data_IF_323248692029
#
_entry.id   IF_323248692029
#
_cell.length_a   1.000
_cell.length_b   1.000
_cell.length_c   1.000
_cell.angle_alpha   90.00
_cell.angle_beta   90.00
_cell.angle_gamma   90.00
#
_symmetry.space_group_name_H-M   'P 1'
#
loop_
_entity.id
_entity.type
_entity.pdbx_description
1 polymer ?
#
# COMPACT_ATOMS: atom_id res chain seq x y z
N UNK A 1 12.03 30.76 21.76
CA UNK A 1 12.76 30.21 22.99
C UNK A 1 12.50 28.70 22.60
N UNK A 2 13.70 28.04 23.26
CA UNK A 2 13.55 26.43 23.07
C UNK A 2 13.70 25.73 23.97
N UNK A 3 13.25 24.41 24.96
CA UNK A 3 13.36 24.04 25.91
C UNK A 3 14.38 22.14 25.32
N UNK A 4 14.77 22.10 26.47
CA UNK A 4 15.82 20.92 26.35
C UNK A 4 15.19 19.67 27.44
N UNK A 5 14.87 19.05 26.96
CA UNK A 5 14.19 17.80 27.51
C UNK A 5 15.33 16.88 27.70
N UNK A 6 15.48 16.38 29.52
CA UNK A 6 16.96 15.69 29.62
C UNK A 6 16.75 14.64 29.36
N UNK A 7 17.63 13.72 29.67
CA UNK A 7 18.20 12.39 29.59
C UNK A 7 17.07 11.47 29.88
N UNK A 8 16.85 12.14 31.52
CA UNK A 8 15.97 11.17 32.66
C UNK A 8 14.62 11.19 32.32
N UNK A 9 13.88 12.39 31.54
CA UNK A 9 12.72 12.49 31.23
C UNK A 9 12.51 12.01 30.31
N UNK A 10 13.65 11.57 29.07
CA UNK A 10 13.59 11.14 27.86
C UNK A 10 13.58 9.78 28.09
N UNK A 11 14.59 8.82 29.19
CA UNK A 11 14.07 7.83 29.18
C UNK A 11 12.74 7.34 30.46
N UNK A 12 12.13 8.02 31.26
CA UNK A 12 10.65 8.04 31.67
C UNK A 12 9.68 8.27 30.15
N UNK A 13 9.98 8.57 29.14
CA UNK A 13 8.65 8.71 28.16
C UNK A 13 8.56 7.58 27.51
N UNK A 14 9.75 6.78 27.19
CA UNK A 14 10.38 5.71 26.40
C UNK A 14 10.12 4.60 27.61
N UNK A 15 10.24 4.65 29.21
CA UNK A 15 9.88 3.47 29.36
C UNK A 15 7.84 3.53 30.03
N UNK A 16 7.47 4.51 29.39
CA UNK A 16 5.98 5.21 29.59
C UNK A 16 5.22 4.54 28.13
N UNK A 17 6.34 4.52 26.95
CA UNK A 17 5.30 4.33 25.78
C UNK A 17 5.87 2.43 25.45
N UNK A 18 6.68 2.06 26.30
CA UNK A 18 7.06 0.62 26.43
C UNK A 18 5.71 -0.51 26.80
N UNK A 19 5.50 0.36 27.54
CA UNK A 19 4.12 -0.31 27.78
C UNK A 19 3.05 -0.52 26.89
N UNK A 20 2.94 -0.27 25.71
CA UNK A 20 1.81 0.45 24.64
C UNK A 20 2.57 -0.06 23.57
N UNK A 21 4.05 -0.45 23.32
CA UNK A 21 4.19 -0.28 21.97
C UNK A 21 5.53 -1.08 21.78
N UNK A 22 5.83 -1.87 20.83
CA UNK A 22 7.04 -2.76 20.68
C UNK A 22 8.11 -1.95 20.17
N UNK A 23 7.74 -0.69 19.34
CA UNK A 23 8.49 -0.23 19.09
C UNK A 23 8.84 1.67 19.68
N UNK A 24 9.05 1.60 20.79
CA UNK A 24 8.04 3.05 22.08
C UNK A 24 9.62 4.14 21.55
N UNK A 25 10.91 3.66 20.81
CA UNK A 25 11.82 5.13 20.79
C UNK A 25 11.05 5.11 19.24
N UNK A 26 10.99 4.50 18.80
CA UNK A 26 10.32 5.09 17.05
C UNK A 26 9.27 5.87 17.21
N UNK A 27 8.06 5.62 17.88
CA UNK A 27 6.88 6.10 18.23
C UNK A 27 7.64 7.53 18.89
N UNK A 28 8.24 7.94 19.84
CA UNK A 28 8.99 8.84 20.42
C UNK A 28 9.36 9.68 18.93
N UNK A 29 10.64 9.37 18.70
CA UNK A 29 10.64 9.66 17.17
C UNK A 29 10.09 10.24 16.12
N UNK A 30 8.84 9.48 15.77
CA UNK A 30 7.93 10.22 14.95
C UNK A 30 7.14 10.97 15.91
N UNK A 31 6.40 10.90 16.83
CA UNK A 31 5.77 12.70 17.55
C UNK A 31 6.89 13.73 17.53
N UNK A 32 8.08 13.26 17.85
CA UNK A 32 8.82 14.61 18.06
C UNK A 32 9.62 15.28 16.68
N UNK A 33 9.32 14.42 15.31
CA UNK A 33 9.78 14.45 14.27
C UNK A 33 8.64 16.08 13.60
N UNK A 34 7.69 15.57 14.07
CA UNK A 34 6.05 16.53 13.90
C UNK A 34 5.88 18.00 14.94
N UNK A 35 7.09 17.84 15.91
CA UNK A 35 7.10 19.07 16.31
C UNK A 35 8.68 19.70 16.96
N UNK A 36 9.67 19.13 16.17
CA UNK A 36 10.69 19.76 16.47
C UNK A 36 11.56 20.45 14.86
N UNK A 37 10.39 20.46 14.02
CA UNK A 37 10.74 21.00 12.37
C UNK A 37 12.57 20.18 11.98
N UNK A 38 12.12 18.82 12.57
CA UNK A 38 13.47 18.10 12.51
C UNK A 38 13.50 17.53 10.78
N UNK A 39 14.50 18.26 9.73
CA UNK A 39 14.53 16.71 8.65
C UNK A 39 14.94 16.09 8.30
N UNK A 40 15.35 15.49 9.74
CA UNK A 40 16.34 13.92 9.78
C UNK A 40 15.33 13.47 10.02
N UNK A 41 15.13 11.79 9.14
CA UNK A 41 14.61 10.98 9.11
C UNK A 41 14.21 10.06 10.39
N UNK A 42 13.01 9.64 10.96
CA UNK A 42 12.60 8.77 12.07
C UNK A 42 13.55 7.97 13.08
N UNK A 43 14.13 7.31 11.67
CA UNK A 43 14.99 6.35 11.88
C UNK A 43 16.81 6.79 12.42
N UNK A 44 16.86 7.83 12.17
CA UNK A 44 18.09 8.79 12.42
C UNK A 44 17.79 9.33 13.69
N UNK A 45 16.72 9.82 14.20
CA UNK A 45 15.91 10.75 15.75
C UNK A 45 15.92 9.32 16.45
N UNK A 46 15.79 8.10 15.80
CA UNK A 46 15.70 6.92 17.13
C UNK A 46 16.90 6.81 17.21
N UNK A 47 18.03 6.38 16.24
CA UNK A 47 19.56 6.45 17.02
C UNK A 47 19.65 7.40 17.75
N UNK A 48 19.49 8.45 17.33
CA UNK A 48 20.26 9.97 18.38
C UNK A 48 19.23 9.26 20.16
N UNK A 49 18.37 8.48 19.87
CA UNK A 49 17.32 8.35 21.10
C UNK A 49 17.84 7.07 21.82
N UNK A 50 18.39 6.05 21.22
CA UNK A 50 19.08 4.77 21.97
C UNK A 50 20.26 5.49 22.46
N UNK A 51 20.90 6.41 21.92
CA UNK A 51 22.48 6.91 22.52
C UNK A 51 22.34 7.26 24.13
N UNK A 52 23.73 7.56 24.71
CA UNK A 52 23.80 7.77 26.20
C UNK A 52 23.08 9.24 26.74
N UNK A 53 23.34 10.19 25.85
CA UNK A 53 22.91 11.73 25.64
C UNK A 53 22.06 12.16 25.03
N UNK A 54 20.61 11.49 25.58
CA UNK A 54 19.94 11.83 24.71
C UNK A 54 18.92 12.94 25.20
N UNK A 55 19.21 13.87 24.29
CA UNK A 55 18.68 15.43 24.76
C UNK A 55 18.01 15.48 23.20
N UNK A 56 16.02 16.06 23.71
CA UNK A 56 15.12 16.48 22.53
C UNK A 56 15.00 17.92 22.86
N UNK A 57 15.38 18.93 21.61
CA UNK A 57 15.06 20.21 22.25
C UNK A 57 13.50 20.55 21.09
N UNK A 58 12.99 21.39 21.83
CA UNK A 58 11.43 21.71 21.26
C UNK A 58 11.19 23.16 21.82
N UNK A 59 10.37 23.79 20.37
CA UNK A 59 10.08 24.88 20.70
C UNK A 59 8.73 25.12 21.69
N UNK A 60 9.29 26.10 22.69
CA UNK A 60 8.10 26.33 23.67
C UNK A 60 6.59 26.20 23.39
N UNK A 61 5.91 27.17 21.85
CA UNK A 61 5.12 27.06 21.76
C UNK A 61 4.48 25.02 21.05
N UNK A 62 5.63 24.64 21.07
CA UNK A 62 5.57 23.07 20.47
C UNK A 62 5.38 22.13 21.82
N UNK A 63 5.77 22.28 22.95
CA UNK A 63 5.94 21.72 24.05
C UNK A 63 4.75 20.90 24.76
N UNK A 64 3.09 21.50 24.97
CA UNK A 64 1.92 21.41 25.39
C UNK A 64 1.19 20.16 24.07
N UNK A 65 1.39 20.61 22.39
CA UNK A 65 0.69 19.43 21.78
C UNK A 65 1.95 18.49 21.83
N UNK A 66 3.30 18.38 22.05
CA UNK A 66 3.75 17.04 22.11
C UNK A 66 3.35 16.36 23.61
N UNK A 67 3.09 16.72 24.40
CA UNK A 67 3.12 16.03 25.58
C UNK A 67 1.43 15.72 25.73
N UNK A 68 0.63 16.35 24.99
CA UNK A 68 -0.63 15.83 24.74
C UNK A 68 -0.73 14.37 23.76
N UNK A 69 0.02 14.32 22.51
CA UNK A 69 0.29 13.51 21.95
C UNK A 69 0.99 12.59 22.34
N UNK A 70 2.06 12.72 23.28
CA UNK A 70 2.34 11.48 24.17
C UNK A 70 1.32 10.96 25.19
N UNK A 71 0.60 11.47 25.67
CA UNK A 71 -0.71 11.10 26.58
C UNK A 71 -1.45 10.09 25.42
N UNK A 72 -1.87 10.56 24.50
CA UNK A 72 -2.48 9.85 23.48
C UNK A 72 -2.00 8.62 23.11
N UNK A 73 -0.75 8.88 22.31
CA UNK A 73 -0.03 7.31 22.47
C UNK A 73 -0.05 6.26 23.67
N UNK A 74 0.29 7.06 24.65
CA UNK A 74 0.51 6.30 25.96
C UNK A 74 -0.98 5.71 26.26
N UNK A 75 -2.19 6.11 25.83
CA UNK A 75 -3.58 5.85 25.44
C UNK A 75 -3.77 4.55 24.16
N UNK A 76 -3.13 3.85 23.92
CA UNK A 76 -3.19 3.43 22.75
C UNK A 76 -3.79 4.26 21.20
N UNK A 77 -3.62 5.60 21.05
CA UNK A 77 -4.07 5.86 20.27
C UNK A 77 -2.87 5.79 18.87
N UNK A 78 -3.43 5.57 17.85
CA UNK A 78 -2.37 4.99 16.52
C UNK A 78 -1.76 6.10 16.30
N UNK A 79 -0.16 5.62 16.25
CA UNK A 79 0.98 6.34 15.78
C UNK A 79 0.85 7.31 14.62
N UNK A 80 0.10 6.42 13.21
CA UNK A 80 0.16 7.29 12.17
C UNK A 80 -0.92 8.07 12.00
N UNK A 81 -2.36 8.17 12.93
CA UNK A 81 -3.27 9.02 13.33
C UNK A 81 -2.32 10.70 14.23
N UNK A 82 -1.44 9.96 14.99
CA UNK A 82 -0.95 11.41 15.70
C UNK A 82 -0.24 11.79 14.48
N UNK A 83 0.86 11.57 13.48
CA UNK A 83 1.66 12.03 12.29
C UNK A 83 0.70 12.32 11.16
N UNK A 84 -0.63 11.82 11.25
CA UNK A 84 -1.24 11.88 10.07
C UNK A 84 -0.49 11.18 8.44
N UNK A 85 -0.29 10.31 9.32
CA UNK A 85 1.29 9.63 8.17
C UNK A 85 1.11 7.68 7.83
N UNK A 86 1.15 7.40 6.92
CA UNK A 86 1.50 5.66 7.13
C UNK A 86 2.55 5.64 5.63
N UNK A 87 3.59 4.99 5.25
CA UNK A 87 4.04 4.66 4.63
C UNK A 87 3.70 3.29 4.16
N UNK A 88 3.66 3.38 2.79
CA UNK A 88 2.77 1.93 1.91
C UNK A 88 3.55 1.76 0.42
N UNK A 89 4.20 1.12 0.37
CA UNK A 89 4.69 0.48 -1.32
C UNK A 89 5.44 1.79 -0.68
N UNK A 90 6.12 2.22 -2.26
CA UNK A 90 7.02 3.34 -2.23
C UNK A 90 6.63 4.74 -2.26
N UNK A 91 5.37 5.03 -1.06
CA UNK A 91 4.67 5.97 -0.77
C UNK A 91 4.42 6.51 0.31
N UNK A 92 4.23 7.63 1.27
CA UNK A 92 3.87 8.11 1.86
C UNK A 92 1.93 8.56 2.06
N UNK A 93 1.68 7.55 2.60
CA UNK A 93 -0.15 8.14 2.75
C UNK A 93 -0.85 8.69 3.61
N UNK A 94 -1.28 9.81 3.24
CA UNK A 94 -1.66 11.06 4.56
C UNK A 94 -3.07 10.20 5.04
N UNK A 95 -3.22 9.94 6.62
CA UNK A 95 -4.02 9.10 6.99
C UNK A 95 -4.75 9.93 8.15
N UNK A 96 -5.84 9.92 8.40
CA UNK A 96 -6.76 10.43 9.50
C UNK A 96 -7.90 9.07 10.02
N UNK A 97 -8.37 9.26 11.54
CA UNK A 97 -8.80 9.06 12.02
C UNK A 97 -10.46 8.49 11.98
N UNK A 98 -10.66 6.81 11.66
CA UNK A 98 -11.84 6.63 10.79
C UNK A 98 -11.69 6.23 9.31
N UNK A 99 -10.25 5.79 9.08
CA UNK A 99 -9.81 5.23 7.56
C UNK A 99 -9.34 4.49 7.79
N UNK A 100 -9.24 3.15 7.65
CA UNK A 100 -8.55 2.19 7.61
C UNK A 100 -6.83 2.29 7.72
N UNK A 101 -5.86 1.74 8.77
CA UNK A 101 -4.15 2.62 8.33
C UNK A 101 -3.66 1.43 7.55
N UNK A 102 -3.27 1.78 6.36
CA UNK A 102 -2.38 0.93 5.15
C UNK A 102 -1.72 -0.07 6.23
N UNK A 103 -1.40 -1.55 5.56
CA UNK A 103 -0.59 -2.81 6.11
C UNK A 103 0.06 -3.21 5.13
N UNK A 104 1.50 -3.60 5.37
CA UNK A 104 2.74 -3.91 4.34
C UNK A 104 2.35 -5.55 4.03
N UNK A 105 0.95 -6.28 4.38
CA UNK A 105 0.23 -7.45 4.08
C UNK A 105 -0.05 -6.83 2.45
N UNK A 106 -0.77 -6.04 2.41
CA UNK A 106 -1.62 -5.68 1.35
C UNK A 106 -0.73 -5.12 0.41
N UNK A 107 1.00 -4.90 0.20
CA UNK A 107 1.40 -4.49 -0.66
C UNK A 107 1.83 -5.29 -2.01
N UNK A 108 1.27 -6.76 -1.64
CA UNK A 108 1.27 -7.76 -2.62
C UNK A 108 0.07 -7.80 -3.51
N UNK A 109 -0.88 -7.30 -3.29
CA UNK A 109 -1.57 -6.52 -4.15
C UNK A 109 -1.09 -5.35 -5.18
N UNK A 110 -0.54 -4.96 -4.75
CA UNK A 110 0.09 -3.87 -5.58
C UNK A 110 0.53 -4.64 -6.79
N UNK A 111 1.89 -5.72 -6.28
CA UNK A 111 2.58 -6.23 -7.14
C UNK A 111 2.08 -6.95 -8.11
N UNK A 112 0.76 -7.82 -7.67
CA UNK A 112 0.26 -8.54 -8.63
C UNK A 112 -0.37 -7.81 -9.94
N UNK A 113 -1.21 -6.84 -9.27
CA UNK A 113 -1.54 -5.79 -9.94
C UNK A 113 -0.63 -5.57 -11.15
N UNK A 114 0.83 -4.92 -10.40
CA UNK A 114 2.07 -4.95 -11.59
C UNK A 114 2.23 -6.02 -12.54
N UNK A 115 2.12 -7.23 -11.94
CA UNK A 115 2.32 -8.23 -13.23
C UNK A 115 1.37 -8.64 -14.02
N UNK A 116 -0.16 -8.53 -13.93
CA UNK A 116 -0.96 -8.78 -14.71
C UNK A 116 -1.09 -7.47 -15.78
N UNK A 117 -1.26 -6.32 -15.59
CA UNK A 117 -0.66 -5.67 -16.04
C UNK A 117 0.61 -6.16 -17.46
N UNK A 118 1.59 -5.91 -16.81
CA UNK A 118 2.47 -6.83 -17.49
C UNK A 118 2.06 -8.09 -18.68
N UNK A 119 1.26 -8.69 -18.04
CA UNK A 119 0.59 -10.34 -18.74
C UNK A 119 -0.13 -9.58 -19.91
N UNK A 120 -0.64 -8.59 -19.57
CA UNK A 120 -1.46 -8.17 -20.74
C UNK A 120 -0.98 -7.08 -21.76
N UNK A 121 0.47 -6.34 -21.40
CA UNK A 121 1.00 -5.89 -22.41
C UNK A 121 2.00 -7.14 -22.99
N UNK A 122 2.18 -7.73 -22.67
CA UNK A 122 2.71 -9.43 -23.25
C UNK A 122 1.85 -10.06 -24.28
N UNK A 123 0.54 -9.89 -23.91
CA UNK A 123 -0.36 -10.97 -24.35
C UNK A 123 -1.12 -9.70 -25.74
N UNK A 124 -0.80 -10.10 -26.43
CA UNK A 124 -1.42 -9.22 -27.43
C UNK A 124 -2.37 -10.16 -28.24
N UNK A 125 -3.32 -10.90 -27.46
CA UNK A 125 -4.76 -11.34 -27.68
C UNK A 125 -5.38 -11.86 -26.53
N UNK A 126 -6.82 -11.51 -26.59
CA UNK A 126 -8.06 -12.52 -25.94
C UNK A 126 -8.08 -11.86 -24.56
N UNK A 127 -9.11 -10.53 -23.95
CA UNK A 127 -9.22 -9.82 -22.71
C UNK A 127 -10.34 -10.93 -22.08
N UNK A 128 -9.61 -11.55 -21.07
CA UNK A 128 -10.63 -12.20 -19.36
C UNK A 128 -10.55 -11.45 -18.31
N UNK A 129 -11.92 -10.96 -17.76
CA UNK A 129 -11.61 -10.05 -16.68
C UNK A 129 -11.56 -11.15 -15.41
N UNK A 130 -10.12 -10.63 -14.85
CA UNK A 130 -9.74 -11.69 -13.45
C UNK A 130 -9.80 -11.03 -12.20
N UNK A 131 -11.02 -11.82 -11.53
CA UNK A 131 -11.49 -11.25 -10.49
C UNK A 131 -10.05 -11.64 -9.28
N UNK A 132 -9.65 -10.49 -8.46
CA UNK A 132 -8.66 -11.01 -7.34
C UNK A 132 -9.02 -9.99 -6.08
N UNK A 133 -9.99 -10.78 -5.33
CA UNK A 133 -10.38 -10.99 -4.06
C UNK A 133 -9.15 -11.67 -2.73
N UNK A 134 -8.90 -10.27 -2.59
CA UNK A 134 -8.03 -10.33 -0.89
C UNK A 134 -9.02 -10.45 0.38
N UNK A 135 -9.82 -10.95 0.92
CA UNK A 135 -10.56 -11.26 1.98
C UNK A 135 -9.63 -12.53 2.56
N UNK A 136 -8.49 -12.82 2.19
CA UNK A 136 -7.39 -13.48 3.05
C UNK A 136 -7.15 -14.08 1.94
N UNK A 137 -5.22 -13.84 1.39
CA UNK A 137 -4.91 -14.06 0.40
C UNK A 137 -3.77 -15.02 0.10
N UNK A 138 -3.32 -16.25 1.45
CA UNK A 138 -5.11 -16.85 1.99
C UNK A 138 -4.78 -17.29 3.20
N UNK A 139 -4.88 -16.20 4.36
CA UNK A 139 -4.03 -17.06 5.59
C UNK A 139 -2.55 -16.68 4.98
N UNK A 140 -2.16 -17.25 4.01
CA UNK A 140 -0.69 -18.30 3.49
C UNK A 140 -0.94 -18.07 1.96
N UNK A 141 0.51 -17.74 1.37
CA UNK A 141 0.08 -17.19 0.25
C UNK A 141 -0.04 -18.72 -1.24
N UNK A 142 0.26 -19.98 -0.73
CA UNK A 142 0.22 -20.78 0.44
C UNK A 142 1.20 -20.66 1.08
N UNK A 143 2.49 -20.48 1.55
CA UNK A 143 3.36 -19.05 2.31
C UNK A 143 4.20 -18.91 1.26
N UNK A 144 4.41 -18.75 0.10
CA UNK A 144 4.58 -18.86 -1.24
C UNK A 144 5.60 -17.59 -1.89
N UNK A 145 7.10 -17.86 -2.09
CA UNK A 145 7.57 -16.76 -2.18
C UNK A 145 8.17 -16.48 -3.34
N UNK A 146 7.84 -15.39 -3.85
CA UNK A 146 8.48 -14.82 -5.29
C UNK A 146 9.27 -13.81 -5.46
N UNK A 147 10.37 -13.44 -5.32
CA UNK A 147 11.38 -12.36 -5.22
C UNK A 147 11.74 -12.21 -6.85
N UNK A 148 10.46 -11.87 -7.81
CA UNK A 148 10.26 -11.13 -8.89
C UNK A 148 10.90 -11.40 -10.72
N UNK A 149 11.12 -12.77 -10.70
CA UNK A 149 11.08 -13.67 -11.95
C UNK A 149 9.69 -14.25 -12.01
N UNK A 150 8.72 -14.31 -12.40
CA UNK A 150 7.79 -13.92 -11.64
C UNK A 150 6.38 -14.41 -10.86
N UNK A 151 6.02 -14.93 -12.32
CA UNK A 151 4.40 -14.96 -12.44
C UNK A 151 3.88 -15.92 -12.56
N UNK A 152 4.51 -16.51 -13.67
CA UNK A 152 4.07 -18.02 -14.58
C UNK A 152 4.78 -19.08 -13.83
N UNK A 153 3.96 -19.00 -12.48
CA UNK A 153 4.68 -19.45 -11.34
C UNK A 153 4.09 -19.55 -10.10
N UNK A 154 3.12 -18.00 -9.78
CA UNK A 154 2.45 -17.44 -9.53
C UNK A 154 0.98 -18.11 -10.18
N UNK A 155 0.73 -19.32 -11.11
CA UNK A 155 -0.21 -19.42 -11.96
C UNK A 155 0.13 -20.90 -12.01
N UNK A 156 1.34 -21.73 -12.23
CA UNK A 156 1.58 -23.09 -12.77
C UNK A 156 1.29 -23.92 -11.63
N UNK A 157 -0.08 -23.59 -10.67
CA UNK A 157 0.33 -23.23 -9.19
C UNK A 157 -1.29 -23.08 -9.13
N UNK A 158 -2.41 -22.69 -9.78
CA UNK A 158 -3.49 -21.95 -9.03
C UNK A 158 -4.33 -23.10 -9.29
N UNK A 159 -5.34 -23.39 -8.20
CA UNK A 159 -6.03 -24.49 -8.18
C UNK A 159 -7.79 -23.84 -7.27
N UNK A 160 -9.02 -23.97 -7.23
CA UNK A 160 -9.75 -23.05 -7.10
C UNK A 160 -10.72 -24.42 -6.63
N UNK A 161 -11.11 -23.76 -5.08
CA UNK A 161 -12.15 -24.26 -4.42
C UNK A 161 -13.21 -23.53 -3.89
N UNK A 162 -14.41 -23.49 -3.67
CA UNK A 162 -15.24 -22.71 -3.36
C UNK A 162 -15.45 -21.61 -3.44
N UNK A 163 -14.99 -20.67 -4.11
CA UNK A 163 -14.69 -19.60 -4.72
C UNK A 163 -13.59 -18.94 -4.77
N UNK A 164 -12.46 -19.39 -4.31
CA UNK A 164 -11.32 -18.59 -4.12
C UNK A 164 -10.00 -19.15 -5.15
N UNK A 165 -8.72 -18.20 -5.16
CA UNK A 165 -8.15 -18.71 -6.38
C UNK A 165 -6.90 -18.64 -5.58
N UNK A 166 -6.37 -20.40 -5.42
CA UNK A 166 -5.22 -20.26 -4.85
C UNK A 166 -3.53 -20.20 -5.52
N UNK A 167 -2.37 -20.62 -5.32
CA UNK A 167 -0.87 -20.58 -5.82
C UNK A 167 0.15 -22.10 -5.14
N UNK A 168 0.51 -22.98 -5.88
CA UNK A 168 0.81 -23.92 -5.56
C UNK A 168 2.59 -24.08 -6.18
N UNK A 169 3.82 -24.53 -5.02
CA UNK A 169 4.96 -24.20 -4.84
C UNK A 169 6.23 -24.28 -6.41
N UNK A 170 6.32 -25.07 -6.68
CA UNK A 170 7.67 -25.46 -7.53
C UNK A 170 7.52 -24.59 -8.25
N UNK A 171 6.29 -24.10 -9.10
CA UNK A 171 6.69 -23.03 -10.33
C UNK A 171 7.05 -21.72 -9.82
N UNK A 172 6.92 -21.42 -8.70
CA UNK A 172 7.88 -20.30 -8.08
C UNK A 172 9.71 -20.52 -7.92
N UNK A 173 9.64 -21.64 -8.76
CA UNK A 173 11.28 -21.68 -8.81
C UNK A 173 11.59 -21.86 -10.09
N UNK A 174 10.44 -22.29 -11.14
CA UNK A 174 11.21 -22.68 -13.01
C UNK A 174 10.78 -21.36 -13.42
N UNK A 175 9.83 -20.69 -13.74
CA UNK A 175 10.29 -19.33 -14.31
C UNK A 175 11.04 -18.52 -13.78
N UNK A 176 11.66 -18.43 -12.37
CA UNK A 176 12.55 -17.43 -11.55
C UNK A 176 13.44 -17.26 -12.23
N UNK A 177 14.10 -18.91 -12.68
CA UNK A 177 15.53 -18.71 -13.94
C UNK A 177 15.17 -18.24 -15.37
N UNK A 178 14.05 -18.11 -15.79
CA UNK A 178 13.73 -18.18 -16.78
C UNK A 178 13.85 -16.82 -17.52
N UNK A 179 13.06 -15.72 -16.62
CA UNK A 179 12.97 -14.33 -16.97
C UNK A 179 14.64 -13.38 -17.13
N UNK A 180 15.67 -14.18 -16.06
CA UNK A 180 17.04 -13.45 -15.91
C UNK A 180 17.61 -14.08 -16.59
N UNK A 181 17.66 -15.61 -16.68
CA UNK A 181 18.64 -16.13 -17.37
C UNK A 181 18.93 -16.24 -19.35
N UNK A 182 17.46 -16.07 -19.43
CA UNK A 182 16.59 -15.76 -20.38
C UNK A 182 16.89 -14.06 -21.10
N UNK A 183 18.02 -13.34 -21.82
CA UNK A 183 17.84 -11.98 -21.92
C UNK A 183 16.88 -11.66 -22.68
N UNK A 184 15.58 -11.83 -22.58
CA UNK A 184 14.03 -11.91 -23.14
C UNK A 184 13.37 -10.85 -22.96
N UNK A 185 13.19 -9.94 -21.63
CA UNK A 185 12.95 -8.82 -21.18
C UNK A 185 13.31 -7.62 -22.82
N UNK A 186 14.56 -7.72 -22.71
CA UNK A 186 14.79 -7.00 -23.73
C UNK A 186 14.60 -7.43 -25.59
N UNK A 187 14.24 -8.14 -25.80
CA UNK A 187 13.75 -9.51 -26.80
C UNK A 187 12.21 -8.77 -27.29
N UNK A 188 11.52 -8.49 -25.36
CA UNK A 188 9.91 -8.29 -25.45
C UNK A 188 9.87 -6.83 -26.57
N UNK A 189 10.79 -6.05 -25.35
CA UNK A 189 11.07 -4.66 -26.09
C UNK A 189 11.37 -4.11 -26.85
N UNK A 190 12.31 -4.48 -27.30
CA UNK A 190 12.85 -4.11 -29.18
C UNK A 190 11.97 -4.41 -30.32
N UNK A 191 10.75 -5.43 -29.99
CA UNK A 191 9.75 -6.03 -30.95
C UNK A 191 8.90 -5.14 -31.05
N UNK A 192 8.62 -4.18 -29.61
CA UNK A 192 7.21 -3.21 -29.43
C UNK A 192 7.28 -1.84 -30.51
N UNK A 193 6.31 -1.54 -31.37
CA UNK A 193 6.32 -0.31 -32.14
C UNK A 193 6.18 0.73 -30.72
N UNK A 194 6.30 2.05 -30.64
CA UNK A 194 6.41 2.89 -29.77
C UNK A 194 5.00 3.59 -30.08
N UNK A 195 3.93 3.39 -30.87
CA UNK A 195 3.11 4.32 -31.23
C UNK A 195 1.14 3.30 -30.79
N UNK A 196 1.94 2.31 -30.06
CA UNK A 196 0.15 1.66 -29.50
C UNK A 196 -0.08 1.63 -28.12
N UNK A 197 -0.47 3.23 -27.71
CA UNK A 197 -0.68 3.33 -26.32
C UNK A 197 -1.31 1.99 -25.55
N UNK A 198 -0.47 1.80 -24.66
CA UNK A 198 -1.09 0.57 -23.74
C UNK A 198 -2.29 0.75 -22.51
N UNK A 199 -3.50 1.02 -22.32
CA UNK A 199 -4.37 1.41 -21.74
C UNK A 199 -4.51 0.13 -20.53
N UNK A 200 -4.46 0.63 -19.40
CA UNK A 200 -4.90 -0.38 -18.53
C UNK A 200 -5.45 -0.31 -17.15
N UNK A 201 -7.19 -0.88 -17.93
CA UNK A 201 -8.04 -0.58 -17.07
C UNK A 201 -8.59 -1.56 -15.63
N UNK A 202 -8.65 -1.36 -14.86
CA UNK A 202 -9.23 -2.06 -13.54
C UNK A 202 -9.51 -1.09 -12.56
N UNK A 203 -10.19 -1.74 -10.98
CA UNK A 203 -10.91 -1.94 -10.13
C UNK A 203 -10.36 -2.08 -9.20
N UNK A 204 -11.07 -1.13 -7.97
CA UNK A 204 -10.65 -1.33 -6.40
C UNK A 204 -11.92 -1.38 -5.67
N UNK A 205 -12.35 -2.30 -5.18
CA UNK A 205 -13.16 -2.53 -4.03
C UNK A 205 -12.71 -2.26 -2.80
N UNK A 206 -13.49 -1.75 -1.95
CA UNK A 206 -13.30 -0.84 -0.74
C UNK A 206 -11.78 -0.43 -0.20
N UNK A 207 -11.21 0.80 -0.95
CA UNK A 207 -10.26 1.54 -1.30
C UNK A 207 -9.60 2.12 -0.35
N UNK A 208 -10.37 2.50 0.91
CA UNK A 208 -9.87 3.04 1.94
C UNK A 208 -9.18 4.45 1.84
N UNK A 209 -8.34 4.46 1.87
CA UNK A 209 -6.64 5.29 1.71
C UNK A 209 -6.26 5.29 0.24
N UNK A 210 -6.74 4.56 -0.62
CA UNK A 210 -6.35 4.64 -1.74
C UNK A 210 -5.28 3.89 -1.71
N UNK A 211 -4.65 3.46 -0.97
CA UNK A 211 -3.43 2.47 -0.95
C UNK A 211 -3.02 1.80 -2.61
N UNK A 212 -3.42 0.70 -2.57
CA UNK A 212 -3.22 -0.09 -3.44
C UNK A 212 -3.68 0.91 -5.00
N UNK A 213 -4.74 1.26 -5.32
CA UNK A 213 -4.93 1.60 -6.63
C UNK A 213 -3.77 2.96 -6.64
N UNK A 214 -3.73 3.63 -6.02
CA UNK A 214 -2.65 4.82 -6.05
C UNK A 214 -1.24 4.70 -6.23
N UNK A 215 -0.44 3.70 -5.54
CA UNK A 215 0.75 2.81 -5.91
C UNK A 215 0.85 2.16 -6.99
N UNK A 216 0.18 1.31 -7.33
CA UNK A 216 -0.28 0.64 -8.27
C UNK A 216 -0.22 1.52 -9.90
N UNK A 217 -1.04 2.76 -9.95
CA UNK A 217 -0.72 3.40 -10.61
C UNK A 217 0.19 4.46 -11.00
N UNK A 218 1.27 4.42 -9.84
CA UNK A 218 2.59 5.32 -9.81
C UNK A 218 3.43 4.37 -10.38
N UNK A 219 3.43 3.09 -10.18
CA UNK A 219 4.50 2.18 -10.67
C UNK A 219 4.21 2.13 -12.01
N UNK A 220 2.70 1.54 -12.67
CA UNK A 220 2.51 1.65 -14.03
C UNK A 220 2.75 2.66 -15.01
N UNK A 221 3.29 3.83 -14.54
CA UNK A 221 3.29 5.14 -15.14
C UNK A 221 5.57 5.69 -14.62
N UNK A 222 5.90 4.53 -13.78
CA UNK A 222 7.20 4.45 -13.13
C UNK A 222 8.29 3.57 -14.43
N UNK A 223 7.35 2.34 -14.73
CA UNK A 223 7.49 1.42 -16.08
C UNK A 223 7.87 2.31 -17.45
N UNK A 224 6.88 3.51 -17.51
CA UNK A 224 6.87 4.44 -18.75
C UNK A 224 8.71 4.96 -18.87
N UNK A 225 9.36 4.62 -18.14
CA UNK A 225 10.89 5.30 -18.22
C UNK A 225 11.72 4.57 -18.04
N UNK A 226 11.64 3.30 -18.23
CA UNK A 226 12.97 2.29 -18.26
C UNK A 226 14.07 2.14 -18.83
N UNK A 227 15.07 2.45 -17.83
CA UNK A 227 16.70 2.27 -19.31
C UNK A 227 16.48 0.93 -19.53
N UNK A 228 16.86 0.09 -20.49
CA UNK A 228 17.08 -1.28 -20.81
C UNK A 228 18.27 -1.14 -21.91
N UNK A 229 18.77 -2.28 -21.80
CA UNK A 229 19.95 -2.59 -22.24
C UNK A 229 19.39 -2.89 -23.95
N UNK A 230 20.54 -2.92 -25.30
CA UNK A 230 20.04 -3.88 -26.28
C UNK A 230 21.07 -4.51 -26.03
N UNK A 231 20.96 -5.42 -27.23
CA UNK A 231 21.63 -7.02 -27.65
C UNK A 231 23.44 -6.63 -27.44
N UNK A 232 23.44 -5.58 -27.73
CA UNK A 232 24.85 -4.72 -27.94
C UNK A 232 25.61 -4.37 -26.79
N UNK A 233 24.45 -4.36 -25.25
CA UNK A 233 25.09 -3.82 -24.25
C UNK A 233 24.62 -2.05 -24.53
N UNK A 234 24.31 -1.42 -25.72
CA UNK A 234 24.05 0.21 -25.74
C UNK A 234 22.66 0.50 -25.01
N UNK A 235 22.80 1.49 -24.12
CA UNK A 235 21.63 1.83 -23.22
C UNK A 235 20.31 2.67 -24.35
N UNK A 236 19.50 2.41 -23.89
CA UNK A 236 17.90 2.86 -24.36
C UNK A 236 16.92 3.16 -23.55
N UNK A 237 16.24 4.54 -23.58
CA UNK A 237 14.89 4.78 -22.48
C UNK A 237 13.64 3.86 -23.72
N UNK A 238 12.56 2.90 -22.87
CA UNK A 238 12.02 2.03 -23.70
C UNK A 238 10.84 2.93 -22.73
N UNK A 239 9.96 3.39 -23.75
CA UNK A 239 8.89 3.67 -23.48
C UNK A 239 7.34 2.78 -24.03
N UNK A 240 7.00 2.23 -22.52
CA UNK A 240 5.83 1.97 -22.62
C UNK A 240 4.35 2.07 -23.02
N UNK A 241 4.36 2.71 -22.92
CA UNK A 241 3.31 4.22 -22.85
C UNK A 241 2.06 3.56 -22.62
N UNK A 242 2.31 3.03 -21.51
CA UNK A 242 1.37 2.68 -20.18
C UNK A 242 0.80 3.68 -19.86
N UNK A 243 -0.94 3.37 -19.81
CA UNK A 243 -1.66 4.43 -19.31
C UNK A 243 -3.32 3.67 -18.28
N UNK A 244 -2.74 3.64 -17.49
CA UNK A 244 -3.55 3.21 -16.12
C UNK A 244 -4.49 4.22 -15.99
N UNK A 245 -5.80 3.75 -15.67
CA UNK A 245 -7.04 4.07 -15.20
C UNK A 245 -7.94 3.25 -14.43
N UNK A 246 -8.37 3.82 -13.52
CA UNK A 246 -8.72 3.01 -12.34
C UNK A 246 -10.22 3.38 -11.81
N UNK A 247 -11.15 2.69 -11.44
CA UNK A 247 -12.23 3.16 -10.58
C UNK A 247 -12.13 2.54 -9.71
N UNK A 248 -12.05 3.57 -8.34
CA UNK A 248 -12.39 3.10 -7.14
C UNK A 248 -13.62 3.44 -6.38
N UNK A 249 -14.03 2.32 -5.40
CA UNK A 249 -15.23 2.33 -4.63
C UNK A 249 -14.68 1.90 -3.38
N UNK A 250 -15.68 2.53 -2.54
CA UNK A 250 -15.64 2.32 -1.26
C UNK A 250 -17.12 3.38 -0.34
N UNK A 251 -17.78 2.78 0.52
CA UNK A 251 -19.11 3.09 1.45
C UNK A 251 -19.09 4.33 2.47
N UNK A 252 -17.58 4.12 2.69
CA UNK A 252 -17.08 5.37 3.62
C UNK A 252 -17.05 6.56 3.51
N UNK A 253 -17.76 7.75 3.63
CA UNK A 253 -17.37 9.24 2.82
C UNK A 253 -15.80 9.95 3.09
N UNK A 254 -15.40 9.54 4.97
CA UNK A 254 -13.94 9.63 5.06
C UNK A 254 -13.05 9.47 4.25
N UNK A 255 -12.96 7.84 4.04
CA UNK A 255 -11.96 6.61 2.87
C UNK A 255 -12.30 7.80 1.61
N UNK A 256 -13.18 7.70 0.96
CA UNK A 256 -13.21 8.46 0.05
C UNK A 256 -12.51 10.00 -0.20
N UNK A 257 -12.96 10.31 1.20
CA UNK A 257 -11.91 11.87 1.14
C UNK A 257 -10.71 11.71 1.47
N UNK A 258 -10.10 10.88 1.75
CA UNK A 258 -8.44 10.63 1.94
C UNK A 258 -8.21 9.81 1.00
N UNK A 259 -8.73 8.60 -0.02
CA UNK A 259 -8.08 8.75 -1.06
C UNK A 259 -8.23 9.29 -1.68
N UNK A 260 -9.06 10.86 -2.33
CA UNK A 260 -9.37 11.91 -3.08
C UNK A 260 -7.81 12.77 -2.63
N UNK A 261 -7.60 12.57 -1.31
CA UNK A 261 -6.24 14.04 -0.96
C UNK A 261 -5.02 12.95 -1.61
N UNK A 262 -4.74 11.67 -1.10
CA UNK A 262 -3.83 10.94 -1.85
C UNK A 262 -3.43 11.20 -3.28
N UNK A 263 -4.77 10.96 -4.15
CA UNK A 263 -4.30 11.12 -5.27
C UNK A 263 -3.66 11.92 -5.81
N UNK A 264 -4.25 13.07 -5.20
CA UNK A 264 -3.93 14.51 -5.95
C UNK A 264 -2.33 14.94 -5.41
N UNK A 265 -1.83 13.99 -4.18
CA UNK A 265 -0.66 14.50 -3.49
C UNK A 265 0.44 13.52 -4.34
N UNK A 266 0.29 12.23 -3.97
CA UNK A 266 1.31 11.39 -5.18
C UNK A 266 0.97 10.87 -6.19
N UNK A 267 0.06 11.17 -7.17
CA UNK A 267 -0.01 11.34 -8.92
C UNK A 267 0.25 12.19 -9.37
N UNK A 268 -0.50 14.05 -8.50
CA UNK A 268 -0.15 14.88 -9.24
C UNK A 268 -0.75 15.46 -10.38
N UNK A 269 -0.06 15.30 -11.55
CA UNK A 269 -0.67 15.72 -12.67
C UNK A 269 -1.43 14.04 -12.87
N UNK A 270 -1.12 13.22 -12.88
CA UNK A 270 -2.02 11.50 -13.41
C UNK A 270 -2.95 11.26 -12.77
N UNK A 271 -3.11 12.57 -11.60
CA UNK A 271 -4.22 11.76 -10.97
C UNK A 271 -5.59 11.76 -11.37
N UNK A 272 -5.69 12.30 -13.02
CA UNK A 272 -6.99 11.78 -13.72
C UNK A 272 -7.19 10.36 -14.06
N UNK A 273 -6.00 9.24 -14.19
CA UNK A 273 -5.92 7.87 -13.89
C UNK A 273 -6.38 7.24 -12.79
N UNK A 274 -6.98 8.34 -12.00
CA UNK A 274 -8.04 6.99 -11.24
C UNK A 274 -9.09 7.95 -10.29
N UNK A 275 -10.71 7.26 -10.77
CA UNK A 275 -11.88 7.80 -10.33
C UNK A 275 -12.50 7.35 -9.39
N UNK A 276 -12.35 7.85 -8.31
CA UNK A 276 -12.88 7.41 -6.52
C UNK A 276 -14.36 7.78 -6.67
N UNK A 277 -15.18 6.98 -6.11
CA UNK A 277 -16.77 6.80 -6.05
C UNK A 277 -17.18 6.67 -4.95
N UNK A 278 -18.04 7.31 -4.34
CA UNK A 278 -18.56 6.48 -2.90
C UNK A 278 -19.90 5.81 -3.77
N UNK A 279 -19.94 4.51 -2.91
CA UNK A 279 -20.32 3.24 -3.38
C UNK A 279 -21.21 2.15 -2.14
N UNK A 280 -21.57 1.71 -2.22
CA UNK A 280 -22.11 0.20 -1.69
C UNK A 280 -21.68 -0.34 -2.98
N UNK A 281 -20.88 -1.77 -2.92
CA UNK A 281 -20.50 -2.16 -4.02
C UNK A 281 -21.26 -3.79 -3.62
N UNK A 282 -22.08 -4.22 -2.51
CA UNK A 282 -23.06 -5.34 -2.36
C UNK A 282 -25.06 -4.67 -3.12
N UNK A 283 -25.15 -3.59 -3.44
CA UNK A 283 -26.32 -3.04 -4.19
C UNK A 283 -26.31 -3.42 -5.49
N UNK A 284 -27.70 -3.99 -5.98
CA UNK A 284 -27.81 -4.39 -7.02
C UNK A 284 -27.86 -3.10 -8.35
N UNK A 285 -28.05 -1.47 -7.83
CA UNK A 285 -27.92 -0.56 -8.19
C UNK A 285 -26.66 -0.06 -8.77
N UNK A 286 -25.35 -0.59 -8.29
CA UNK A 286 -24.23 -0.66 -7.85
C UNK A 286 -23.62 -1.68 -9.63
N UNK A 287 -23.89 -2.64 -9.20
CA UNK A 287 -24.19 -3.71 -10.18
C UNK A 287 -24.27 -3.41 -11.53
N UNK A 288 -25.79 -2.41 -11.96
CA UNK A 288 -25.89 -2.30 -12.65
C UNK A 288 -25.26 -0.92 -13.51
N UNK A 289 -24.88 -0.63 -12.95
CA UNK A 289 -23.80 0.75 -13.21
C UNK A 289 -22.29 0.00 -13.40
N UNK A 290 -21.46 -0.96 -13.38
CA UNK A 290 -20.44 -1.34 -13.59
C UNK A 290 -20.38 -2.63 -14.76
N UNK A 291 -21.85 -3.36 -14.96
CA UNK A 291 -22.25 -4.15 -15.69
C UNK A 291 -21.52 -4.54 -17.21
N UNK A 292 -21.47 -3.03 -17.84
CA UNK A 292 -21.41 -2.96 -18.87
C UNK A 292 -19.88 -2.05 -18.95
N UNK A 293 -18.82 -2.21 -18.17
CA UNK A 293 -17.74 -1.73 -17.75
C UNK A 293 -16.74 -3.36 -17.93
N UNK A 294 -15.81 -3.26 -18.89
CA UNK A 294 -14.88 -4.48 -19.19
C UNK A 294 -13.70 -3.74 -18.08
N UNK A 295 -12.99 -4.44 -17.05
CA UNK A 295 -11.51 -4.71 -16.47
C UNK A 295 -11.01 -5.49 -17.08
N UNK A 296 -9.67 -5.41 -16.72
CA UNK A 296 -8.33 -6.12 -16.70
C UNK A 296 -8.71 -7.47 -15.52
N UNK A 297 -8.21 -6.34 -14.77
CA UNK A 297 -8.38 -7.11 -13.31
C UNK A 297 -9.06 -6.06 -12.47
N UNK A 298 -9.34 -7.28 -11.08
CA UNK A 298 -10.27 -5.86 -10.12
C UNK A 298 -9.68 -6.80 -8.78
N UNK A 299 -9.02 -5.78 -8.45
CA UNK A 299 -8.59 -6.05 -6.70
C UNK A 299 -9.62 -5.36 -5.90
N UNK A 300 -9.67 -6.17 -4.58
CA UNK A 300 -10.11 -5.85 -3.44
C UNK A 300 -9.69 -6.05 -1.98
N UNK A 301 -9.53 -4.82 -1.12
CA UNK A 301 -8.88 -5.59 0.69
C UNK A 301 -10.65 -4.82 1.29
N UNK A 302 -11.98 -6.58 1.28
CA UNK A 302 -12.73 -6.01 2.01
C UNK A 302 -12.20 -6.47 2.97
N UNK A 303 -13.55 -6.08 4.13
CA UNK A 303 -13.33 -6.04 5.53
C UNK A 303 -13.53 -7.65 6.05
N UNK A 304 -13.05 -8.52 6.48
CA UNK A 304 -13.17 -9.87 6.63
C UNK A 304 -13.02 -10.65 7.82
N UNK A 305 -12.58 -9.98 9.01
CA UNK A 305 -12.31 -10.40 10.20
C UNK A 305 -13.60 -10.65 10.82
N UNK A 306 -13.85 -12.12 11.50
CA UNK A 306 -14.66 -12.86 12.11
C UNK A 306 -15.37 -11.77 13.51
N UNK A 307 -16.26 -11.79 13.89
CA UNK A 307 -16.41 -11.40 15.57
C UNK A 307 -15.96 -11.79 16.16
N UNK A 308 -15.36 -13.42 16.02
CA UNK A 308 -14.86 -13.64 17.20
C UNK A 308 -13.44 -13.00 17.42
N UNK A 309 -12.54 -12.87 15.79
CA UNK A 309 -11.29 -12.72 16.16
C UNK A 309 -11.54 -11.11 16.07
N UNK A 310 -12.11 -10.62 15.60
CA UNK A 310 -11.81 -9.09 16.02
C UNK A 310 -11.93 -8.33 17.92
N UNK A 311 -12.14 -9.99 18.26
CA UNK A 311 -11.89 -10.12 20.35
C UNK A 311 -10.46 -9.93 20.19
N UNK A 312 -10.00 -10.85 19.45
CA UNK A 312 -7.89 -11.01 19.80
C UNK A 312 -7.67 -9.65 19.04
N UNK A 313 -7.29 -9.10 18.09
CA UNK A 313 -6.87 -7.62 17.54
C UNK A 313 -6.48 -7.18 18.59
N UNK A 314 -5.47 -6.26 18.00
CA UNK A 314 -4.83 -5.37 19.49
C UNK A 314 -5.83 -4.30 19.59
N UNK A 315 -5.58 -3.77 20.89
CA UNK A 315 -6.44 -2.66 21.55
C UNK A 315 -6.42 -1.53 20.85
N UNK A 316 -5.60 -1.14 20.19
CA UNK A 316 -5.49 0.50 18.94
C UNK A 316 -6.21 0.12 17.73
N UNK A 317 -6.19 -0.91 17.50
CA UNK A 317 -7.06 -1.40 16.17
C UNK A 317 -8.37 -1.29 16.90
N UNK A 318 -9.35 -1.95 17.66
CA UNK A 318 -10.46 -2.64 17.67
C UNK A 318 -11.30 -1.08 18.66
N UNK A 319 -10.05 -0.44 18.97
CA UNK A 319 -10.76 0.83 19.38
C UNK A 319 -10.89 2.02 18.92
N UNK A 320 -9.84 2.11 17.90
CA UNK A 320 -9.80 3.66 16.88
C UNK A 320 -9.90 3.39 15.84
N UNK A 321 -9.66 2.09 15.00
CA UNK A 321 -9.71 2.06 13.65
C UNK A 321 -11.38 1.55 13.23
N UNK A 322 -12.03 1.92 12.38
CA UNK A 322 -13.56 1.83 11.62
C UNK A 322 -13.66 0.64 11.68
N UNK A 323 -14.66 -0.10 12.30
CA UNK A 323 -15.20 -1.20 12.33
C UNK A 323 -15.76 -1.67 10.83
N UNK A 324 -16.10 -0.66 10.10
CA UNK A 324 -16.96 -0.85 8.85
C UNK A 324 -15.85 -1.40 7.66
N UNK A 325 -14.63 -1.19 8.17
CA UNK A 325 -13.37 -1.41 7.23
C UNK A 325 -12.43 -3.16 7.57
N UNK A 326 -12.84 -3.67 9.41
CA UNK A 326 -12.81 -4.74 9.80
C UNK A 326 -14.09 -5.84 9.81
N UNK A 327 -14.85 -5.42 10.43
CA UNK A 327 -16.07 -6.56 10.48
C UNK A 327 -16.35 -6.62 8.86
N UNK A 328 -16.72 -7.67 8.36
CA UNK A 328 -17.96 -8.06 7.45
C UNK A 328 -18.93 -7.32 7.40
N UNK A 329 -19.73 -6.64 6.63
CA UNK A 329 -21.83 -6.44 6.74
C UNK A 329 -22.61 -7.56 7.51
N UNK A 330 -23.22 -6.98 8.05
CA UNK A 330 -24.69 -8.06 8.84
C UNK A 330 -25.40 -8.48 7.35
#
# INVERSE_FOLDING_TARGET
MKIILSTNLVNNIIVRLSKVSNTPILDLALIYKKYSNSNKEPSRIANELFGINKKLTISVFSILPFFLDLIKRMRYYPIAYLTKSKDFYNSEFFIKKGVLIPRPESEILVDLGILFSLSKLIEAKESKTTLIEGSFFMEKFNNFQSQNIIVNQIKNACKEENGFLFVNYESIINLKENIVKKNKIQDIFSKRRSNESSQIEFCEFCTGSGAISISLIKELLSLNKLLCLNKKNDLYINYLNIKPNCLCFDISKKAISIAKKNAKIILGKEVNSIRIIKSNILKECFLKKVKNKMFDFILANPPYISKADFIKLPFEVKRYEPKIALLPPK
#
